data_IF_472392469484
#
_entry.id   IF_472392469484
#
_cell.length_a   1.000
_cell.length_b   1.000
_cell.length_c   1.000
_cell.angle_alpha   90.00
_cell.angle_beta   90.00
_cell.angle_gamma   90.00
#
_symmetry.space_group_name_H-M   'P 1'
#
loop_
_entity.id
_entity.type
_entity.pdbx_description
1 polymer ?
#
# COMPACT_ATOMS: atom_id res chain seq x y z
N UNK A 1 -4.50 29.47 -33.77
CA UNK A 1 -5.27 28.59 -33.98
C UNK A 1 -4.89 27.34 -34.13
N UNK A 2 -4.48 26.61 -32.96
CA UNK A 2 -3.88 25.30 -32.61
C UNK A 2 -4.46 25.03 -31.57
N UNK A 3 -5.68 23.93 -31.00
CA UNK A 3 -5.58 23.73 -30.30
C UNK A 3 -5.23 22.50 -29.28
N UNK A 4 -5.16 22.64 -28.22
CA UNK A 4 -4.46 21.79 -27.22
C UNK A 4 -5.11 20.84 -26.97
N UNK A 5 -4.88 19.10 -26.36
CA UNK A 5 -5.42 17.95 -25.67
C UNK A 5 -4.42 17.92 -24.52
N UNK A 6 -5.15 18.35 -23.72
CA UNK A 6 -4.58 18.09 -22.04
C UNK A 6 -5.60 17.01 -21.38
N UNK A 7 -5.39 15.59 -21.17
CA UNK A 7 -6.03 14.89 -20.63
C UNK A 7 -5.56 14.72 -18.78
N UNK A 8 -6.60 14.79 -17.99
CA UNK A 8 -6.47 14.98 -16.56
C UNK A 8 -5.85 13.12 -16.24
N UNK A 9 -5.11 13.16 -15.02
CA UNK A 9 -4.60 11.70 -14.56
C UNK A 9 -5.33 11.72 -13.46
N UNK A 10 -6.45 10.86 -12.50
CA UNK A 10 -6.76 10.50 -11.75
C UNK A 10 -6.73 8.88 -11.09
N UNK A 11 -6.11 8.62 -10.16
CA UNK A 11 -5.75 6.91 -9.82
C UNK A 11 -6.30 6.70 -8.84
N UNK A 12 -7.29 6.13 -8.72
CA UNK A 12 -7.71 4.77 -7.68
C UNK A 12 -8.67 4.25 -8.33
N UNK A 13 -8.59 2.89 -8.53
CA UNK A 13 -9.65 1.47 -8.18
C UNK A 13 -11.47 2.00 -8.41
N UNK A 14 -11.96 1.48 -9.47
CA UNK A 14 -13.22 0.84 -9.26
C UNK A 14 -14.34 1.39 -10.20
N UNK A 15 -14.79 0.95 -11.54
CA UNK A 15 -15.72 1.51 -11.61
C UNK A 15 -16.46 0.28 -12.87
N UNK A 16 -17.46 -0.38 -12.07
CA UNK A 16 -18.35 -1.37 -13.22
C UNK A 16 -18.98 0.04 -13.86
N UNK A 17 -18.31 -0.74 -14.98
CA UNK A 17 -18.96 -0.32 -16.69
C UNK A 17 -20.74 -0.11 -16.65
N UNK A 18 -21.33 0.72 -16.88
CA UNK A 18 -23.01 0.74 -16.93
C UNK A 18 -22.55 1.32 -18.42
N UNK A 19 -23.93 0.51 -18.76
CA UNK A 19 -24.32 0.42 -20.45
C UNK A 19 -24.71 1.53 -21.30
N UNK A 20 -24.23 0.83 -22.98
CA UNK A 20 -25.10 1.53 -24.02
C UNK A 20 -24.33 0.98 -25.29
N UNK A 21 -25.37 1.24 -26.46
CA UNK A 21 -26.66 0.68 -26.46
C UNK A 21 -26.70 -0.61 -27.12
N UNK A 22 -28.02 -1.40 -27.44
CA UNK A 22 -28.20 -2.00 -28.19
C UNK A 22 -27.71 -2.52 -29.68
N UNK A 23 -26.41 -3.12 -30.07
CA UNK A 23 -25.92 -3.89 -31.55
C UNK A 23 -27.00 -5.19 -31.91
N UNK A 24 -27.54 -5.61 -32.38
CA UNK A 24 -28.65 -6.32 -32.87
C UNK A 24 -27.59 -7.82 -32.68
N UNK A 25 -27.96 -9.26 -32.50
CA UNK A 25 -27.04 -10.30 -32.68
C UNK A 25 -26.98 -10.72 -33.80
N UNK A 26 -26.11 -10.74 -34.30
CA UNK A 26 -25.54 -11.14 -35.84
C UNK A 26 -25.37 -12.49 -35.55
N UNK A 27 -26.29 -13.43 -35.68
CA UNK A 27 -25.96 -15.21 -35.41
C UNK A 27 -24.54 -15.51 -36.54
N UNK A 28 -23.89 -15.36 -36.53
CA UNK A 28 -23.06 -16.18 -36.73
C UNK A 28 -22.47 -17.39 -35.79
N UNK A 29 -22.83 -18.46 -35.97
CA UNK A 29 -22.41 -19.73 -35.18
C UNK A 29 -21.34 -19.82 -36.41
N UNK A 30 -20.15 -19.62 -35.56
CA UNK A 30 -19.31 -20.98 -36.64
C UNK A 30 -19.92 -22.00 -36.64
N UNK A 31 -20.46 -22.77 -37.69
CA UNK A 31 -20.92 -23.71 -38.08
C UNK A 31 -19.56 -25.02 -37.97
N UNK A 32 -19.54 -25.48 -36.70
CA UNK A 32 -18.97 -26.31 -36.08
C UNK A 32 -18.95 -27.52 -37.54
N UNK A 33 -18.44 -27.57 -38.59
CA UNK A 33 -18.26 -28.80 -39.70
C UNK A 33 -17.39 -29.70 -38.82
N UNK A 34 -18.72 -30.60 -37.83
CA UNK A 34 -17.77 -32.04 -37.48
C UNK A 34 -16.91 -32.28 -38.53
N UNK A 35 -15.76 -32.14 -38.50
CA UNK A 35 -14.27 -33.08 -39.25
C UNK A 35 -14.82 -34.30 -38.80
N UNK A 36 -16.24 -35.35 -39.23
CA UNK A 36 -15.78 -36.65 -38.93
C UNK A 36 -14.88 -37.20 -40.09
N UNK A 37 -13.77 -36.97 -40.10
CA UNK A 37 -12.56 -37.63 -40.47
C UNK A 37 -12.15 -38.87 -39.50
N UNK A 38 -13.43 -40.19 -40.03
CA UNK A 38 -13.16 -41.28 -39.45
C UNK A 38 -11.35 -41.64 -39.58
N UNK A 39 -10.59 -41.32 -38.97
CA UNK A 39 -9.68 -42.33 -38.45
C UNK A 39 -10.56 -44.19 -38.49
N UNK A 40 -10.23 -44.48 -39.79
CA UNK A 40 -10.57 -45.69 -39.85
C UNK A 40 -9.83 -46.75 -40.03
N UNK A 41 -9.08 -47.11 -38.87
CA UNK A 41 -8.01 -47.71 -38.66
C UNK A 41 -7.62 -48.03 -36.97
N UNK A 42 -7.45 -49.48 -36.31
CA UNK A 42 -6.61 -49.59 -35.35
C UNK A 42 -5.46 -48.94 -35.20
N UNK A 43 -5.13 -48.19 -34.37
CA UNK A 43 -4.07 -47.41 -34.05
C UNK A 43 -2.86 -48.01 -34.25
N UNK A 44 -1.85 -47.56 -35.07
CA UNK A 44 -0.50 -48.51 -35.35
C UNK A 44 -0.34 -48.73 -34.08
N UNK A 45 0.73 -49.48 -33.98
CA UNK A 45 1.78 -49.93 -32.78
C UNK A 45 2.87 -48.75 -32.34
N UNK A 46 2.79 -48.00 -33.43
CA UNK A 46 3.81 -46.69 -33.51
C UNK A 46 2.75 -45.35 -32.95
N UNK A 47 1.63 -45.32 -33.03
CA UNK A 47 0.54 -44.18 -32.72
C UNK A 47 0.10 -44.41 -31.03
N UNK A 48 -0.22 -46.03 -30.62
CA UNK A 48 -0.02 -46.45 -29.67
C UNK A 48 1.52 -45.70 -28.78
N UNK A 49 2.18 -46.45 -28.89
CA UNK A 49 3.17 -45.98 -28.13
C UNK A 49 3.80 -44.11 -28.13
N UNK A 50 3.38 -43.80 -29.27
CA UNK A 50 3.37 -42.07 -28.92
C UNK A 50 2.21 -41.44 -28.14
N UNK A 51 1.06 -42.14 -27.86
CA UNK A 51 -0.21 -41.73 -27.20
C UNK A 51 0.44 -42.05 -25.69
N UNK A 52 1.22 -43.20 -25.52
CA UNK A 52 1.81 -43.79 -24.09
C UNK A 52 3.03 -42.60 -23.39
N UNK A 53 3.29 -42.35 -24.59
CA UNK A 53 4.43 -41.45 -23.93
C UNK A 53 3.96 -40.55 -23.55
N UNK A 54 3.19 -39.81 -23.99
CA UNK A 54 2.53 -38.38 -24.27
C UNK A 54 1.25 -38.46 -23.02
N UNK A 55 0.76 -39.64 -22.68
CA UNK A 55 0.15 -39.68 -21.47
C UNK A 55 1.14 -39.92 -20.05
N UNK A 56 2.18 -40.85 -20.21
CA UNK A 56 3.08 -40.61 -18.96
C UNK A 56 3.97 -39.35 -18.90
N UNK A 57 3.99 -38.50 -19.94
CA UNK A 57 4.51 -36.85 -19.67
C UNK A 57 3.80 -36.32 -18.79
N UNK A 58 2.45 -36.23 -19.33
CA UNK A 58 1.16 -35.30 -18.48
C UNK A 58 1.37 -35.43 -17.32
N UNK A 59 1.23 -36.65 -16.20
CA UNK A 59 1.43 -36.98 -15.14
C UNK A 59 3.09 -36.51 -14.44
N UNK A 60 4.03 -36.96 -15.24
CA UNK A 60 5.28 -36.71 -14.61
C UNK A 60 5.24 -35.00 -14.84
N UNK A 61 5.25 -33.79 -15.74
CA UNK A 61 4.94 -33.13 -15.86
C UNK A 61 4.12 -32.13 -14.74
N UNK A 62 3.00 -32.64 -14.48
CA UNK A 62 1.99 -32.19 -13.54
C UNK A 62 2.59 -32.44 -11.88
N UNK A 63 3.10 -33.53 -11.62
CA UNK A 63 3.84 -33.64 -10.61
C UNK A 63 4.83 -32.97 -10.11
N UNK A 64 6.04 -32.34 -11.32
CA UNK A 64 7.09 -32.08 -11.11
C UNK A 64 6.59 -30.27 -10.74
N UNK A 65 5.42 -29.98 -11.81
CA UNK A 65 5.03 -28.60 -11.52
C UNK A 65 4.95 -28.36 -9.77
N UNK A 66 4.28 -28.81 -9.00
CA UNK A 66 3.66 -29.24 -7.76
C UNK A 66 4.69 -29.11 -6.69
N UNK A 67 5.66 -29.79 -7.21
CA UNK A 67 7.05 -29.46 -6.58
C UNK A 67 7.65 -28.49 -6.73
N UNK A 68 7.83 -27.84 -7.99
CA UNK A 68 8.38 -26.21 -8.50
C UNK A 68 7.59 -25.11 -6.88
N UNK A 69 6.46 -25.32 -6.82
CA UNK A 69 5.75 -24.59 -5.76
C UNK A 69 5.90 -25.05 -4.07
N UNK A 70 7.20 -24.98 -3.97
CA UNK A 70 7.63 -25.62 -2.52
C UNK A 70 7.17 -23.96 -1.78
N UNK A 71 7.33 -24.35 -0.31
CA UNK A 71 7.23 -23.22 0.43
C UNK A 71 8.63 -22.51 -0.18
N UNK A 72 9.07 -21.34 0.63
CA UNK A 72 10.34 -20.78 0.72
C UNK A 72 11.23 -21.43 2.04
N UNK A 73 12.15 -21.24 1.55
CA UNK A 73 13.33 -22.03 2.50
C UNK A 73 13.31 -20.74 3.13
N UNK A 74 13.93 -21.13 4.80
CA UNK A 74 14.46 -20.05 5.97
C UNK A 74 15.38 -19.17 5.08
N UNK A 75 16.69 -19.32 4.53
CA UNK A 75 17.84 -18.78 4.17
C UNK A 75 17.47 -18.46 2.92
N UNK A 76 16.41 -17.98 2.03
CA UNK A 76 16.20 -18.27 0.80
C UNK A 76 17.06 -16.58 -0.02
N UNK A 77 16.48 -15.86 1.19
CA UNK A 77 16.43 -14.55 1.33
C UNK A 77 17.72 -13.46 1.77
N UNK A 78 18.39 -14.90 2.19
CA UNK A 78 19.37 -14.39 2.99
C UNK A 78 19.20 -14.14 4.61
N UNK A 79 20.42 -14.45 5.26
CA UNK A 79 20.73 -14.04 6.46
C UNK A 79 21.05 -12.68 7.11
N UNK A 80 21.33 -11.67 6.07
CA UNK A 80 21.70 -10.43 7.02
C UNK A 80 20.02 -9.58 7.36
N UNK A 81 19.99 -8.62 7.66
CA UNK A 81 18.98 -8.25 8.61
C UNK A 81 18.18 -7.44 7.62
N UNK A 82 18.50 -7.37 6.27
CA UNK A 82 17.32 -7.06 5.40
C UNK A 82 16.32 -8.07 5.18
N UNK A 83 16.69 -9.01 5.57
CA UNK A 83 16.12 -10.50 5.02
C UNK A 83 14.43 -10.48 5.79
N UNK A 84 13.59 -10.62 5.09
CA UNK A 84 12.45 -10.96 6.08
C UNK A 84 12.20 -11.72 7.27
N UNK A 85 11.27 -11.44 8.12
CA UNK A 85 10.95 -11.97 9.52
C UNK A 85 10.85 -13.56 9.18
N UNK A 86 11.36 -14.59 10.42
CA UNK A 86 10.62 -15.78 9.93
C UNK A 86 9.14 -15.66 10.21
N UNK A 87 8.67 -14.67 10.94
CA UNK A 87 7.17 -15.02 11.30
C UNK A 87 6.76 -14.59 9.40
N UNK A 88 7.24 -13.33 8.70
CA UNK A 88 6.55 -13.17 7.35
C UNK A 88 6.85 -14.06 6.60
N UNK A 89 7.94 -15.32 6.51
CA UNK A 89 8.50 -16.32 5.66
C UNK A 89 7.28 -17.70 6.11
N UNK A 90 6.67 -17.52 7.61
CA UNK A 90 5.97 -18.87 7.54
C UNK A 90 4.87 -18.21 7.06
N UNK A 91 4.42 -17.23 7.74
CA UNK A 91 2.90 -16.56 7.26
C UNK A 91 2.69 -16.89 5.46
N UNK A 92 3.70 -16.69 4.97
CA UNK A 92 3.60 -17.04 3.37
C UNK A 92 3.60 -18.53 3.10
N UNK A 93 4.48 -19.47 3.63
CA UNK A 93 4.16 -20.47 3.75
C UNK A 93 3.12 -21.10 3.70
N UNK A 94 2.61 -21.38 5.37
CA UNK A 94 1.51 -21.45 5.27
C UNK A 94 0.21 -21.36 4.62
N UNK A 95 0.18 -19.68 3.68
CA UNK A 95 -0.51 -19.91 2.49
C UNK A 95 -0.46 -20.52 1.03
N UNK A 96 1.03 -20.78 1.14
CA UNK A 96 1.08 -21.75 -0.13
C UNK A 96 1.02 -22.84 0.11
N UNK A 97 1.21 -23.40 1.67
CA UNK A 97 0.84 -24.60 1.35
C UNK A 97 -0.50 -25.15 2.07
N UNK A 98 -1.38 -24.35 2.29
CA UNK A 98 -2.78 -24.59 1.90
C UNK A 98 -3.52 -24.54 0.56
N UNK A 99 -2.90 -23.90 -0.48
CA UNK A 99 -2.96 -23.97 -1.98
C UNK A 99 -2.28 -25.66 -2.47
N UNK A 100 -1.29 -25.69 -2.03
CA UNK A 100 -0.10 -26.62 -2.42
C UNK A 100 -1.06 -28.22 -2.04
N UNK A 101 -1.16 -28.44 -0.61
CA UNK A 101 -2.11 -29.62 -0.18
C UNK A 101 -3.33 -30.02 -1.70
N UNK A 102 -3.94 -29.22 -1.69
CA UNK A 102 -5.07 -29.36 -3.01
C UNK A 102 -4.65 -29.79 -4.11
N UNK A 103 -3.31 -28.82 -4.42
CA UNK A 103 -2.91 -28.92 -5.86
C UNK A 103 -2.20 -30.54 -5.89
N UNK A 104 -1.62 -31.22 -4.90
CA UNK A 104 -0.91 -32.13 -4.90
C UNK A 104 -2.22 -33.49 -4.96
N UNK A 105 -3.47 -33.26 -4.18
CA UNK A 105 -4.42 -34.41 -4.34
C UNK A 105 -4.56 -34.23 -5.63
N UNK A 106 -5.28 -33.44 -6.10
CA UNK A 106 -5.72 -33.19 -7.64
C UNK A 106 -4.67 -33.31 -8.89
N UNK A 107 -3.28 -33.32 -8.26
CA UNK A 107 -2.29 -34.39 -9.31
C UNK A 107 -2.45 -35.64 -9.38
N UNK A 108 -2.52 -36.25 -8.13
CA UNK A 108 -2.71 -37.66 -8.46
C UNK A 108 -4.40 -38.31 -9.36
N UNK A 109 -5.19 -37.29 -9.11
CA UNK A 109 -6.40 -37.32 -9.85
C UNK A 109 -6.28 -37.41 -10.89
N UNK A 110 -4.91 -36.40 -11.57
CA UNK A 110 -4.62 -36.46 -13.16
C UNK A 110 -3.65 -37.74 -13.53
N UNK A 111 -3.23 -38.01 -12.39
CA UNK A 111 -1.85 -39.38 -13.15
C UNK A 111 -2.91 -40.48 -12.80
N UNK A 112 -3.81 -40.74 -11.97
CA UNK A 112 -5.02 -41.69 -12.12
C UNK A 112 -5.67 -41.60 -13.15
N UNK A 113 -5.86 -40.66 -13.93
CA UNK A 113 -6.78 -40.10 -14.99
C UNK A 113 -5.33 -40.95 -16.26
N UNK A 114 -4.14 -40.36 -16.40
CA UNK A 114 -3.47 -40.58 -17.05
C UNK A 114 -3.23 -42.63 -16.89
N UNK A 115 -3.29 -42.90 -15.79
CA UNK A 115 -3.28 -44.72 -15.89
C UNK A 115 -4.11 -45.43 -16.58
N UNK A 116 -5.40 -44.73 -16.51
CA UNK A 116 -6.57 -45.00 -16.59
C UNK A 116 -6.93 -45.08 -17.97
N UNK A 117 -6.59 -43.95 -19.13
CA UNK A 117 -6.93 -43.62 -20.15
C UNK A 117 -5.43 -44.77 -20.90
N UNK A 118 -4.00 -45.34 -20.38
CA UNK A 118 -3.01 -46.20 -20.94
C UNK A 118 -3.44 -47.77 -20.47
N UNK A 119 -3.89 -47.55 -19.80
CA UNK A 119 -4.67 -49.22 -19.64
C UNK A 119 -5.90 -49.66 -20.52
N UNK A 120 -6.61 -48.30 -20.63
CA UNK A 120 -7.69 -48.43 -21.87
C UNK A 120 -8.24 -47.23 -22.80
N UNK A 121 -7.55 -46.37 -24.01
CA UNK A 121 -7.05 -45.58 -24.93
C UNK A 121 -8.53 -45.37 -25.27
N UNK A 122 -9.89 -45.27 -24.48
CA UNK A 122 -10.79 -44.93 -25.43
C UNK A 122 -11.20 -43.23 -25.44
N UNK A 123 -11.86 -42.75 -25.83
CA UNK A 123 -12.44 -41.29 -26.11
C UNK A 123 -12.54 -40.67 -24.67
N UNK A 124 -13.54 -41.04 -24.18
CA UNK A 124 -13.97 -40.76 -22.62
C UNK A 124 -12.76 -40.77 -21.65
N UNK A 125 -12.07 -41.76 -21.51
CA UNK A 125 -10.77 -41.54 -20.58
C UNK A 125 -9.59 -40.54 -20.70
N UNK A 126 -10.07 -40.42 -22.45
CA UNK A 126 -8.73 -39.55 -22.56
C UNK A 126 -9.16 -37.98 -22.10
N UNK A 127 -10.55 -37.78 -22.94
CA UNK A 127 -11.05 -36.23 -22.51
C UNK A 127 -11.11 -35.99 -20.94
N UNK A 128 -11.63 -36.95 -20.04
CA UNK A 128 -11.11 -36.69 -18.88
C UNK A 128 -9.95 -36.58 -18.53
N UNK A 129 -8.68 -36.90 -18.49
CA UNK A 129 -7.81 -36.52 -18.67
C UNK A 129 -7.69 -35.25 -18.98
N UNK A 130 -7.76 -35.34 -19.99
CA UNK A 130 -7.48 -33.36 -20.29
C UNK A 130 -7.81 -32.52 -19.74
N UNK A 131 -9.37 -33.18 -19.41
CA UNK A 131 -10.22 -31.66 -18.47
C UNK A 131 -9.21 -31.95 -17.39
N UNK A 132 -9.10 -32.65 -16.58
CA UNK A 132 -8.74 -32.69 -15.40
C UNK A 132 -7.11 -32.06 -15.33
N UNK A 133 -6.42 -32.68 -16.60
CA UNK A 133 -5.07 -32.23 -16.99
C UNK A 133 -5.06 -30.31 -16.91
N UNK A 134 -6.15 -29.56 -17.57
CA UNK A 134 -6.63 -28.19 -18.01
C UNK A 134 -6.60 -27.77 -16.20
N UNK A 135 -7.81 -28.34 -15.57
CA UNK A 135 -8.01 -27.53 -14.71
C UNK A 135 -7.23 -27.70 -13.74
N UNK A 136 -6.20 -27.92 -13.28
CA UNK A 136 -5.02 -28.68 -12.39
C UNK A 136 -3.75 -27.54 -12.69
N UNK A 137 -3.42 -27.41 -14.43
CA UNK A 137 -2.74 -26.76 -15.01
C UNK A 137 -3.16 -25.00 -14.45
N UNK A 138 -4.71 -24.88 -14.40
CA UNK A 138 -4.88 -23.53 -14.11
C UNK A 138 -4.77 -23.04 -12.69
N UNK A 139 -4.52 -24.25 -12.01
CA UNK A 139 -4.05 -24.30 -10.21
C UNK A 139 -3.28 -23.94 -10.37
N UNK A 140 -2.10 -24.33 -10.85
CA UNK A 140 -0.87 -24.31 -11.01
C UNK A 140 -0.21 -22.91 -11.07
N UNK A 141 -1.22 -22.20 -12.64
CA UNK A 141 -1.06 -20.95 -12.68
C UNK A 141 -1.40 -20.05 -11.72
N UNK A 142 -2.74 -20.26 -10.78
CA UNK A 142 -3.37 -19.54 -9.91
C UNK A 142 -2.27 -19.69 -8.99
N UNK A 143 -1.57 -20.51 -7.95
CA UNK A 143 -0.70 -20.58 -7.41
C UNK A 143 0.65 -20.31 -7.56
N UNK A 144 1.43 -20.07 -8.75
CA UNK A 144 2.53 -19.58 -9.17
C UNK A 144 2.19 -18.03 -8.93
N UNK A 145 1.57 -17.43 -9.87
CA UNK A 145 1.01 -15.74 -9.28
C UNK A 145 0.90 -15.30 -7.74
N UNK A 146 0.59 -16.05 -6.84
CA UNK A 146 0.44 -15.98 -5.34
C UNK A 146 2.08 -16.42 -5.22
N UNK A 147 3.06 -17.16 -5.51
CA UNK A 147 4.10 -17.62 -5.00
C UNK A 147 5.01 -16.63 -5.39
N UNK A 148 4.91 -15.91 -6.72
CA UNK A 148 5.84 -15.04 -7.73
C UNK A 148 5.34 -13.66 -6.83
N UNK A 149 4.44 -13.35 -6.43
CA UNK A 149 4.23 -11.67 -5.57
C UNK A 149 5.06 -11.80 -4.76
N UNK A 150 4.99 -12.80 -3.84
CA UNK A 150 5.93 -13.12 -2.45
C UNK A 150 7.57 -12.96 -2.70
N UNK A 151 7.47 -14.01 -4.12
CA UNK A 151 9.26 -14.26 -4.34
C UNK A 151 9.94 -13.11 -4.92
N UNK A 152 9.10 -12.16 -5.79
CA UNK A 152 9.13 -11.07 -6.55
C UNK A 152 9.65 -9.78 -5.29
N UNK A 153 8.55 -10.08 -3.97
CA UNK A 153 9.00 -8.84 -3.28
C UNK A 153 10.17 -9.26 -1.90
N UNK A 154 10.05 -10.60 -1.92
CA UNK A 154 11.51 -10.49 -0.84
C UNK A 154 12.91 -10.90 -1.65
N UNK A 155 12.95 -11.41 -2.62
CA UNK A 155 14.19 -11.05 -3.35
C UNK A 155 14.65 -10.07 -3.44
N UNK A 156 13.86 -8.59 -3.72
CA UNK A 156 14.63 -7.84 -3.72
C UNK A 156 15.57 -7.21 -2.25
N UNK A 157 15.21 -7.91 -1.05
CA UNK A 157 16.33 -7.39 -0.51
C UNK A 157 17.64 -8.39 -0.28
N UNK A 158 17.82 -8.91 -1.67
CA UNK A 158 19.37 -9.55 -2.01
C UNK A 158 20.01 -8.70 -3.32
N UNK A 159 19.05 -7.60 -3.28
CA UNK A 159 19.13 -6.78 -3.76
C UNK A 159 20.27 -5.22 -3.11
N UNK A 160 20.52 -3.80 -4.83
CA UNK A 160 21.19 -2.92 -3.90
C UNK A 160 19.70 -1.85 -3.29
N UNK A 161 18.45 -2.81 -3.64
CA UNK A 161 17.57 -2.07 -2.93
C UNK A 161 17.12 -2.74 -1.12
N UNK A 162 18.18 -3.37 -0.68
CA UNK A 162 17.66 -4.14 0.43
C UNK A 162 18.11 -3.31 2.02
N UNK A 163 19.16 -2.64 1.58
CA UNK A 163 19.19 -1.72 2.75
C UNK A 163 18.27 -0.62 2.84
N UNK A 164 17.62 0.16 1.63
CA UNK A 164 16.94 0.84 1.52
C UNK A 164 15.87 0.64 2.22
N UNK A 165 15.21 -0.28 1.36
CA UNK A 165 13.86 -0.72 1.88
C UNK A 165 13.96 -1.38 3.44
N UNK A 166 15.17 -1.60 4.08
CA UNK A 166 14.83 -2.07 5.20
C UNK A 166 15.38 -0.87 6.48
N UNK A 167 15.78 0.07 5.77
CA UNK A 167 15.67 1.54 6.66
C UNK A 167 13.70 1.98 6.74
N UNK A 168 13.09 1.74 5.64
CA UNK A 168 11.54 2.07 5.38
C UNK A 168 11.08 0.94 6.54
N UNK A 169 11.33 -0.30 6.62
CA UNK A 169 10.72 -0.96 7.23
C UNK A 169 10.91 -0.73 9.18
N UNK A 170 12.12 -0.03 9.24
CA UNK A 170 12.23 0.29 10.61
C UNK A 170 11.71 1.75 10.76
N UNK A 171 11.38 2.50 9.85
CA UNK A 171 10.35 3.47 10.41
C UNK A 171 9.40 3.15 10.32
N UNK A 172 8.27 2.30 9.61
CA UNK A 172 7.08 2.10 9.26
C UNK A 172 7.02 1.13 10.97
N UNK A 173 8.16 0.54 11.26
CA UNK A 173 7.73 -0.29 12.84
C UNK A 173 7.52 0.49 13.69
N UNK A 174 8.89 1.31 13.74
CA UNK A 174 8.81 2.51 14.95
C UNK A 174 7.66 3.38 14.94
N UNK A 175 7.00 3.46 14.14
CA UNK A 175 5.51 3.92 14.25
C UNK A 175 4.50 3.16 14.80
N UNK A 176 4.60 1.87 14.31
CA UNK A 176 3.78 0.76 14.69
C UNK A 176 4.32 0.74 16.53
N UNK A 177 5.26 0.64 17.12
CA UNK A 177 5.85 0.90 18.41
C UNK A 177 5.18 1.94 19.13
N UNK A 178 5.84 2.89 18.78
CA UNK A 178 5.11 4.21 19.23
C UNK A 178 3.94 4.11 19.25
N UNK A 179 2.89 3.90 18.42
CA UNK A 179 1.52 4.13 19.00
C UNK A 179 1.27 2.94 20.01
N UNK A 180 1.78 1.74 19.85
CA UNK A 180 1.14 0.56 20.53
C UNK A 180 1.77 0.69 22.07
N UNK A 181 2.57 1.16 22.12
CA UNK A 181 3.33 1.67 23.40
C UNK A 181 2.62 2.68 23.98
N UNK A 182 2.36 3.06 23.39
CA UNK A 182 1.50 4.87 23.48
C UNK A 182 -0.16 4.50 24.42
N UNK A 183 -0.88 3.58 23.60
CA UNK A 183 -2.27 3.17 23.97
C UNK A 183 -1.87 2.68 25.55
N UNK A 184 -0.84 1.90 26.03
CA UNK A 184 -0.81 1.42 27.64
C UNK A 184 -1.50 0.56 27.65
N UNK A 185 -2.78 0.06 27.22
CA UNK A 185 -3.51 -1.25 27.12
C UNK A 185 -2.72 -2.31 27.09
N UNK A 186 -3.39 -3.38 27.28
CA UNK A 186 -2.37 -4.88 26.97
C UNK A 186 -2.60 -4.97 25.74
N UNK A 187 -3.02 -4.50 24.67
CA UNK A 187 -3.18 -4.20 22.82
C UNK A 187 -2.07 -5.03 22.78
N UNK A 188 -1.67 -6.05 22.11
CA UNK A 188 -0.75 -6.39 21.25
C UNK A 188 -0.04 -5.96 20.29
N UNK A 189 1.03 -5.45 19.63
CA UNK A 189 1.19 -4.95 18.68
C UNK A 189 1.19 -6.16 17.74
N UNK A 190 0.80 -6.01 16.62
CA UNK A 190 0.22 -6.97 15.33
C UNK A 190 1.66 -7.72 15.03
N UNK A 191 1.41 -9.43 15.18
CA UNK A 191 2.54 -10.17 14.97
C UNK A 191 3.89 -9.94 13.76
N UNK A 192 2.52 -9.56 12.83
CA UNK A 192 3.34 -9.55 11.31
C UNK A 192 3.57 -7.86 11.31
N UNK A 193 4.68 -7.37 10.87
CA UNK A 193 4.74 -5.76 10.81
C UNK A 193 4.87 -5.28 9.78
N UNK A 194 4.86 -4.13 9.64
CA UNK A 194 4.63 -3.57 8.04
C UNK A 194 5.98 -4.16 7.02
N UNK A 195 5.95 -4.37 5.72
CA UNK A 195 6.99 -4.74 5.04
C UNK A 195 7.18 -3.51 3.98
N UNK A 196 7.70 -2.96 3.31
CA UNK A 196 8.19 -2.25 2.50
C UNK A 196 9.05 -3.35 0.78
N UNK A 197 8.60 -2.35 0.17
CA UNK A 197 8.46 -2.65 -1.32
C UNK A 197 8.71 -1.80 -2.42
N UNK A 198 9.49 -1.88 -3.02
CA UNK A 198 10.10 -0.80 -4.24
C UNK A 198 8.89 -1.57 -5.74
N UNK A 199 8.45 -0.76 -6.45
CA UNK A 199 7.84 -0.90 -7.69
C UNK A 199 7.77 0.44 -8.32
N UNK A 200 7.57 0.27 -9.85
CA UNK A 200 7.19 1.07 -10.25
C UNK A 200 6.24 1.96 -10.39
N UNK A 201 5.98 3.55 -10.18
CA UNK A 201 4.52 4.16 -9.96
C UNK A 201 5.23 5.55 -9.74
N UNK A 202 4.32 6.52 -9.52
CA UNK A 202 4.72 8.19 -9.49
C UNK A 202 4.35 8.25 -7.60
N UNK A 203 3.20 7.54 -7.23
CA UNK A 203 3.59 8.14 -5.44
C UNK A 203 3.49 6.74 -4.60
N UNK A 204 4.16 6.64 -3.60
CA UNK A 204 3.92 5.46 -2.46
C UNK A 204 2.21 5.10 -2.51
N UNK A 205 2.35 4.22 -2.03
CA UNK A 205 0.70 3.44 -1.69
C UNK A 205 0.96 2.41 -0.58
N UNK A 206 0.22 2.00 0.42
CA UNK A 206 -0.04 1.18 1.08
C UNK A 206 -1.18 0.13 0.58
N UNK A 207 -1.01 -1.17 0.87
CA UNK A 207 -1.64 -2.24 0.79
C UNK A 207 -2.16 -2.67 2.48
N UNK A 208 -3.52 -2.43 2.90
CA UNK A 208 -3.73 -2.84 4.19
C UNK A 208 -3.61 -4.63 4.44
N UNK A 209 -3.35 -4.80 5.63
CA UNK A 209 -3.59 -6.56 6.22
C UNK A 209 -5.25 -6.47 6.06
N UNK A 210 -5.35 -7.92 5.40
CA UNK A 210 -6.45 -8.76 5.14
C UNK A 210 -7.19 -8.14 4.19
N UNK A 211 -6.81 -7.13 3.00
CA UNK A 211 -7.30 -6.62 2.15
C UNK A 211 -7.23 -7.74 0.75
N UNK A 212 -8.29 -8.02 0.12
CA UNK A 212 -7.91 -9.03 -1.42
C UNK A 212 -7.27 -8.14 -2.29
N UNK A 213 -6.17 -8.77 -2.85
CA UNK A 213 -5.56 -7.80 -4.16
C UNK A 213 -5.36 -8.86 -5.53
N UNK A 214 -5.65 -8.49 -6.77
CA UNK A 214 -5.70 -8.97 -7.71
C UNK A 214 -4.05 -9.85 -8.21
N UNK A 215 -2.75 -9.00 -7.32
CA UNK A 215 -1.27 -10.00 -7.67
C UNK A 215 -1.99 -10.97 -6.79
N UNK A 216 -2.53 -11.13 -5.51
CA UNK A 216 -2.57 -12.34 -4.59
C UNK A 216 -4.06 -12.98 -5.18
N UNK A 217 -4.04 -12.81 -6.64
CA UNK A 217 -5.41 -13.78 -6.80
C UNK A 217 -6.60 -13.40 -6.17
N UNK A 218 -6.57 -12.56 -5.75
CA UNK A 218 -8.06 -12.02 -4.30
C UNK A 218 -7.96 -12.55 -3.33
N UNK A 219 -7.02 -13.55 -3.11
CA UNK A 219 -6.68 -13.58 -1.65
C UNK A 219 -6.15 -12.13 -0.61
N UNK A 220 -6.29 -12.40 0.66
CA UNK A 220 -6.19 -11.28 1.57
C UNK A 220 -4.80 -11.22 1.37
N UNK A 221 -4.22 -9.52 1.47
CA UNK A 221 -2.90 -9.31 1.98
C UNK A 221 -2.41 -9.73 3.10
N UNK A 222 -1.46 -10.38 3.98
CA UNK A 222 -0.70 -11.27 4.95
C UNK A 222 -0.45 -10.23 6.16
N UNK A 223 -0.12 -9.45 5.39
CA UNK A 223 0.82 -7.82 6.81
C UNK A 223 0.49 -6.86 5.46
N UNK A 224 1.16 -5.74 6.54
CA UNK A 224 1.09 -4.32 5.99
C UNK A 224 1.55 -3.81 4.96
N UNK A 225 1.71 -3.60 3.93
CA UNK A 225 2.54 -3.14 2.51
C UNK A 225 3.03 -1.85 2.15
N UNK A 226 4.07 -1.08 2.64
CA UNK A 226 4.41 -0.03 2.10
C UNK A 226 5.04 0.03 0.70
N UNK A 227 4.78 0.58 -0.54
CA UNK A 227 4.74 0.00 -1.65
C UNK A 227 5.68 1.51 -2.18
N UNK A 228 6.76 1.50 -2.51
CA UNK A 228 7.85 3.04 -2.49
C UNK A 228 8.45 2.97 -4.06
N UNK A 229 8.05 4.29 -5.30
CA UNK A 229 9.04 4.05 -6.28
C UNK A 229 10.14 4.22 -5.98
N UNK A 230 10.61 3.78 -6.90
CA UNK A 230 12.12 3.53 -6.96
C UNK A 230 13.18 4.57 -7.21
N UNK A 231 12.74 5.92 -7.45
CA UNK A 231 13.31 6.98 -7.78
C UNK A 231 13.06 7.71 -6.07
N UNK A 232 12.23 7.75 -5.33
CA UNK A 232 11.66 8.10 -4.13
C UNK A 232 12.41 7.79 -2.87
N UNK A 233 12.98 6.82 -2.92
CA UNK A 233 14.69 6.52 -2.24
C UNK A 233 15.75 7.30 -2.53
N UNK A 234 16.15 7.91 -3.35
CA UNK A 234 17.00 8.82 -3.53
C UNK A 234 16.60 9.91 -2.82
N UNK A 235 15.39 10.25 -2.37
CA UNK A 235 14.72 12.09 -1.73
C UNK A 235 14.58 11.56 -0.72
N UNK A 236 15.40 11.27 0.94
CA UNK A 236 15.26 10.62 1.82
C UNK A 236 14.37 11.76 2.81
N UNK A 237 15.03 13.39 2.85
CA UNK A 237 13.97 13.93 3.20
C UNK A 237 12.54 14.34 2.54
N UNK A 238 12.02 13.44 1.64
CA UNK A 238 10.63 13.56 1.25
C UNK A 238 9.78 12.23 1.33
N UNK A 239 10.39 11.13 2.09
CA UNK A 239 9.62 10.15 2.30
C UNK A 239 9.31 10.29 3.09
N UNK A 240 8.47 11.56 3.80
CA UNK A 240 7.00 11.70 4.77
C UNK A 240 6.41 10.92 4.60
N UNK A 241 5.84 10.74 2.92
CA UNK A 241 4.57 10.24 2.51
C UNK A 241 4.97 8.90 3.02
N UNK A 242 6.18 8.34 3.49
CA UNK A 242 6.17 6.81 4.10
C UNK A 242 5.35 6.77 5.65
N UNK A 243 5.36 7.94 6.33
CA UNK A 243 4.73 8.21 7.63
C UNK A 243 3.04 7.82 7.20
N UNK A 244 2.76 9.00 6.28
CA UNK A 244 1.36 9.08 5.63
C UNK A 244 1.06 7.16 5.30
N UNK A 245 1.53 6.65 4.35
CA UNK A 245 1.10 5.16 3.94
C UNK A 245 0.93 4.25 5.42
N UNK A 246 2.55 4.60 6.14
CA UNK A 246 1.76 3.82 7.55
C UNK A 246 1.28 4.03 8.61
N UNK A 247 0.53 5.34 7.97
CA UNK A 247 -0.94 5.66 9.04
C UNK A 247 -1.96 5.23 8.59
N UNK A 248 -2.41 5.06 7.45
CA UNK A 248 -3.66 4.19 7.01
C UNK A 248 -3.35 2.78 7.23
N UNK A 249 -2.80 2.43 7.47
CA UNK A 249 -2.47 0.61 7.98
C UNK A 249 -2.72 0.94 9.62
N UNK A 250 -2.18 2.12 10.50
CA UNK A 250 -2.15 2.19 11.94
C UNK A 250 -4.23 2.42 12.13
N UNK A 251 -4.53 3.11 11.10
CA UNK A 251 -6.13 3.86 10.79
C UNK A 251 -6.76 2.25 11.07
N UNK A 252 -6.53 1.02 10.15
CA UNK A 252 -7.22 0.18 10.16
C UNK A 252 -6.44 -1.03 10.98
N UNK A 253 -5.42 -1.13 11.58
CA UNK A 253 -5.13 -2.06 12.48
C UNK A 253 -6.16 -1.85 13.79
N UNK A 254 -5.99 0.21 14.00
CA UNK A 254 -6.72 0.54 15.23
C UNK A 254 -7.98 0.80 15.33
N UNK A 255 -9.03 0.13 13.74
CA UNK A 255 -10.40 0.43 13.62
C UNK A 255 -10.89 1.37 13.42
N UNK A 256 -10.02 2.93 13.20
CA UNK A 256 -10.25 4.10 13.25
C UNK A 256 -11.08 4.61 11.72
N UNK A 257 -11.40 3.44 10.85
CA UNK A 257 -12.05 4.33 9.64
C UNK A 257 -13.56 3.80 9.68
N UNK A 258 -13.83 2.94 10.66
CA UNK A 258 -14.89 2.34 11.16
C UNK A 258 -15.79 3.53 12.08
N UNK A 259 -15.34 4.78 12.44
CA UNK A 259 -15.40 5.24 13.66
C UNK A 259 -15.27 6.76 12.95
N UNK A 260 -14.57 6.74 12.28
CA UNK A 260 -14.14 8.44 12.29
C UNK A 260 -15.29 9.32 11.72
N UNK A 261 -15.98 8.54 10.50
CA UNK A 261 -17.11 9.35 9.79
C UNK A 261 -17.92 9.90 10.89
N UNK A 262 -18.66 8.97 11.80
CA UNK A 262 -19.94 9.13 11.85
C UNK A 262 -19.17 10.34 13.34
N UNK A 263 -18.11 10.46 13.86
CA UNK A 263 -17.58 11.20 14.94
C UNK A 263 -17.18 12.48 14.35
N UNK A 264 -17.27 12.60 13.45
CA UNK A 264 -16.26 13.73 12.31
C UNK A 264 -17.78 14.36 12.06
N UNK A 265 -18.78 13.95 11.64
CA UNK A 265 -20.02 14.32 11.05
C UNK A 265 -21.20 15.13 12.04
N UNK A 266 -21.05 13.99 13.65
CA UNK A 266 -21.65 14.71 14.67
C UNK A 266 -20.78 16.09 15.28
N UNK A 267 -19.89 15.92 15.09
CA UNK A 267 -19.27 16.71 15.70
C UNK A 267 -19.58 18.32 15.51
N UNK A 268 -19.14 18.07 13.70
CA UNK A 268 -19.43 19.28 12.59
C UNK A 268 -20.86 19.60 12.63
N UNK A 269 -22.28 19.22 13.10
CA UNK A 269 -23.30 19.21 12.61
C UNK A 269 -23.75 19.49 14.22
N UNK A 270 -23.60 19.46 15.04
CA UNK A 270 -24.19 19.94 16.55
C UNK A 270 -23.16 20.91 17.07
N UNK A 271 -21.94 20.60 17.32
CA UNK A 271 -21.14 21.64 17.89
C UNK A 271 -21.05 22.70 16.76
N UNK A 272 -20.44 22.16 15.64
CA UNK A 272 -20.37 23.24 14.72
C UNK A 272 -20.97 24.04 13.96
N UNK A 273 -22.32 23.34 14.00
CA UNK A 273 -23.55 23.84 13.70
C UNK A 273 -23.66 23.83 11.80
N UNK A 274 -22.39 23.41 11.56
CA UNK A 274 -22.14 22.95 10.02
C UNK A 274 -23.12 22.46 9.04
N UNK A 275 -23.74 22.57 8.31
CA UNK A 275 -24.92 22.19 7.16
C UNK A 275 -24.26 20.72 7.03
N UNK A 276 -25.48 20.01 6.99
CA UNK A 276 -25.44 18.65 7.19
C UNK A 276 -24.45 17.95 5.70
N UNK A 277 -24.90 18.49 4.42
CA UNK A 277 -24.05 18.25 3.26
C UNK A 277 -22.64 18.52 3.15
N UNK A 278 -21.88 19.41 3.96
CA UNK A 278 -20.86 20.03 4.14
C UNK A 278 -19.80 18.82 4.57
N UNK A 279 -20.68 18.45 6.21
CA UNK A 279 -20.30 17.87 7.44
C UNK A 279 -20.10 16.33 6.65
N UNK A 280 -20.71 15.74 5.57
CA UNK A 280 -20.83 14.30 5.27
C UNK A 280 -19.60 14.26 4.40
N UNK A 281 -19.45 15.60 3.40
CA UNK A 281 -18.31 15.62 2.43
C UNK A 281 -16.71 15.37 3.43
N UNK A 282 -16.92 16.04 4.78
CA UNK A 282 -15.56 15.94 5.99
C UNK A 282 -15.30 14.77 6.32
N UNK A 283 -16.26 14.25 6.59
CA UNK A 283 -16.66 12.70 7.01
C UNK A 283 -16.43 11.75 6.18
N UNK A 284 -16.23 11.59 4.57
CA UNK A 284 -15.87 11.14 3.79
C UNK A 284 -14.25 11.22 3.50
N UNK A 285 -13.70 12.58 3.65
CA UNK A 285 -12.47 12.45 3.94
C UNK A 285 -11.58 11.90 4.98
N UNK A 286 -12.10 11.67 5.93
CA UNK A 286 -11.49 10.91 7.34
C UNK A 286 -9.97 10.22 7.14
N UNK A 287 -9.70 9.23 6.24
CA UNK A 287 -8.86 8.07 5.50
C UNK A 287 -7.69 9.09 5.51
N UNK A 288 -7.68 9.86 4.86
CA UNK A 288 -6.53 10.90 3.90
C UNK A 288 -6.29 12.09 5.21
N UNK A 289 -7.23 12.73 5.34
CA UNK A 289 -7.12 13.80 6.47
C UNK A 289 -6.13 13.33 7.75
N UNK A 290 -6.69 12.01 8.30
CA UNK A 290 -6.42 11.09 9.21
C UNK A 290 -4.63 10.93 9.13
N UNK A 291 -4.56 10.37 7.77
CA UNK A 291 -3.64 10.09 7.30
C UNK A 291 -2.00 11.33 7.94
N UNK A 292 -3.16 12.04 7.01
CA UNK A 292 -1.58 13.60 6.99
C UNK A 292 -1.13 13.58 9.18
N UNK A 293 -2.88 13.84 9.55
CA UNK A 293 -2.40 14.36 10.91
C UNK A 293 -1.11 12.84 11.99
N UNK A 294 -1.51 12.06 11.53
CA UNK A 294 -1.16 11.01 12.01
C UNK A 294 0.79 11.06 11.57
N UNK A 295 0.72 11.32 10.24
CA UNK A 295 2.45 11.66 9.78
C UNK A 295 2.81 12.93 10.28
N UNK A 296 2.10 13.84 10.80
CA UNK A 296 2.80 14.86 11.79
C UNK A 296 3.12 15.02 12.96
N UNK A 297 2.01 13.97 13.04
CA UNK A 297 2.62 13.80 15.16
C UNK A 297 3.48 12.85 14.82
N UNK A 298 3.64 11.77 14.02
CA UNK A 298 4.47 10.74 13.98
C UNK A 298 6.06 11.27 13.55
N UNK A 299 6.21 12.06 12.42
CA UNK A 299 7.33 12.30 12.13
C UNK A 299 8.09 13.90 12.47
N UNK A 300 6.69 14.72 12.80
CA UNK A 300 6.74 16.44 13.14
C UNK A 300 6.69 17.47 12.14
N UNK A 301 7.24 18.37 12.19
CA UNK A 301 6.58 19.50 10.94
C UNK A 301 7.37 19.29 10.06
N UNK A 302 7.98 18.87 9.61
CA UNK A 302 8.20 18.18 8.29
C UNK A 302 7.69 17.39 7.05
N UNK A 303 6.67 16.95 7.81
CA UNK A 303 5.55 15.91 7.20
C UNK A 303 4.69 17.13 6.77
N UNK A 304 4.62 18.37 6.78
CA UNK A 304 3.81 19.36 6.43
C UNK A 304 4.39 19.72 5.36
N UNK A 305 5.80 19.93 5.12
CA UNK A 305 6.64 20.65 4.11
C UNK A 305 6.42 19.72 3.33
N UNK A 306 6.80 18.60 3.74
CA UNK A 306 6.57 17.14 2.57
C UNK A 306 5.54 17.10 1.84
N UNK A 307 4.46 17.62 2.23
CA UNK A 307 2.79 17.06 1.69
C UNK A 307 2.90 18.31 1.04
N UNK A 308 3.30 19.55 1.34
CA UNK A 308 3.50 20.91 0.44
C UNK A 308 4.22 20.73 -0.92
N UNK A 309 4.99 19.80 -0.95
CA UNK A 309 6.51 19.16 -1.85
C UNK A 309 5.37 18.59 -2.86
N UNK A 310 4.58 17.65 -2.47
CA UNK A 310 3.83 16.79 -3.14
C UNK A 310 3.05 17.16 -4.36
N UNK A 311 1.90 17.88 -2.90
CA UNK A 311 1.10 18.20 -3.52
C UNK A 311 0.81 19.71 -3.88
N UNK A 312 1.96 20.77 -3.78
CA UNK A 312 2.12 21.73 -4.56
C UNK A 312 2.28 21.69 -5.90
N UNK A 313 1.41 22.07 -6.98
CA UNK A 313 0.88 21.41 -8.39
C UNK A 313 0.91 22.49 -9.01
N UNK A 314 0.39 22.72 -10.51
CA UNK A 314 -0.20 23.56 -11.06
C UNK A 314 -1.44 24.05 -10.47
N UNK A 315 -2.22 25.28 -10.53
CA UNK A 315 -3.40 26.07 -9.43
C UNK A 315 -4.64 24.58 -10.21
N UNK A 316 -4.61 24.35 -11.28
CA UNK A 316 -6.00 23.58 -11.77
C UNK A 316 -6.27 22.30 -10.60
N UNK A 317 -4.75 21.32 -10.54
CA UNK A 317 -4.57 20.23 -9.99
C UNK A 317 -4.45 20.64 -8.41
N UNK A 318 -4.39 21.56 -7.99
CA UNK A 318 -4.00 21.82 -6.27
C UNK A 318 -5.69 22.46 -6.06
N UNK A 319 -6.44 23.54 -6.48
CA UNK A 319 -7.72 23.93 -5.81
C UNK A 319 -9.07 23.04 -6.57
N UNK A 320 -9.09 22.20 -7.38
CA UNK A 320 -10.07 22.22 -7.87
C UNK A 320 -11.23 20.92 -7.25
N UNK A 321 -12.14 21.23 -6.23
CA UNK A 321 -12.61 20.68 -5.81
C UNK A 321 -13.92 19.62 -6.49
N UNK A 322 -14.24 18.58 -5.72
CA UNK A 322 -15.11 17.63 -6.00
C UNK A 322 -15.55 16.68 -4.71
N UNK A 323 -16.83 16.82 -4.55
CA UNK A 323 -17.61 16.47 -3.46
C UNK A 323 -17.52 14.92 -3.61
N UNK A 324 -17.14 14.12 -4.99
CA UNK A 324 -16.84 12.82 -4.60
C UNK A 324 -15.73 12.56 -4.57
N UNK A 325 -14.67 13.57 -4.33
CA UNK A 325 -13.56 13.05 -3.52
C UNK A 325 -12.92 12.49 -2.45
N UNK A 326 -12.22 11.50 -2.56
CA UNK A 326 -11.93 11.12 -0.99
C UNK A 326 -11.04 11.42 0.27
N UNK A 327 -10.20 12.55 -0.90
CA UNK A 327 -9.75 13.74 -0.08
C UNK A 327 -10.11 14.90 -0.42
N UNK A 328 -9.74 15.90 0.77
CA UNK A 328 -9.69 17.64 0.47
C UNK A 328 -9.16 17.62 -0.78
N UNK A 329 -9.33 19.03 -1.36
CA UNK A 329 -8.59 19.62 -2.50
C UNK A 329 -6.72 19.49 -2.13
N UNK A 330 -5.84 19.37 -2.54
CA UNK A 330 -4.29 19.98 -2.32
C UNK A 330 -4.34 20.75 -0.99
N UNK A 331 -5.03 22.36 -1.61
CA UNK A 331 -5.07 23.19 -1.09
C UNK A 331 -5.43 23.51 0.50
N UNK A 332 -6.82 22.54 0.85
CA UNK A 332 -7.54 22.55 2.08
C UNK A 332 -6.75 21.50 2.73
N UNK A 333 -5.98 20.34 1.87
CA UNK A 333 -5.18 19.26 2.84
C UNK A 333 -3.81 20.05 3.24
N UNK A 334 -3.22 20.50 2.95
CA UNK A 334 -1.92 21.54 3.66
C UNK A 334 -2.55 22.33 4.29
N UNK A 335 -3.61 23.46 4.44
CA UNK A 335 -4.44 24.14 5.41
C UNK A 335 -4.86 23.68 6.55
N UNK A 336 -5.29 22.00 6.49
CA UNK A 336 -5.90 21.36 7.78
C UNK A 336 -4.20 21.09 8.42
N UNK A 337 -3.51 20.83 7.41
CA UNK A 337 -2.15 19.64 8.91
C UNK A 337 -1.55 21.63 9.53
N UNK A 338 -1.57 22.47 8.70
CA UNK A 338 -1.11 23.36 9.21
C UNK A 338 -1.80 24.42 10.49
N UNK A 339 -3.07 23.89 10.61
CA UNK A 339 -3.97 24.15 11.99
C UNK A 339 -3.64 23.18 12.87
N UNK A 340 -3.42 21.62 12.47
CA UNK A 340 -2.77 20.73 13.19
C UNK A 340 -1.65 21.27 14.01
N UNK A 341 -0.28 21.50 13.12
CA UNK A 341 0.74 22.21 13.35
C UNK A 341 1.07 23.59 14.55
N UNK A 342 0.01 24.53 14.42
CA UNK A 342 0.01 25.53 15.39
C UNK A 342 -0.57 24.86 16.64
N UNK A 343 -1.70 24.03 16.54
CA UNK A 343 -2.02 23.48 17.70
C UNK A 343 -1.18 22.52 18.34
N UNK A 344 -0.16 21.94 18.16
CA UNK A 344 0.75 21.24 18.71
C UNK A 344 1.76 22.44 19.73
N UNK A 345 1.58 23.34 19.25
CA UNK A 345 2.82 24.59 19.53
C UNK A 345 3.85 24.61 18.54
N UNK A 346 3.19 25.06 17.35
CA UNK A 346 4.02 25.49 16.27
C UNK A 346 3.69 26.66 15.56
N UNK A 347 2.97 27.84 16.14
CA UNK A 347 2.34 28.49 15.96
C UNK A 347 3.04 29.54 14.99
N UNK A 348 4.88 29.72 15.06
CA UNK A 348 5.58 30.83 14.13
C UNK A 348 5.92 29.96 12.58
N UNK A 349 5.83 28.45 12.48
CA UNK A 349 6.21 27.68 12.11
C UNK A 349 5.21 27.57 10.95
N UNK A 350 3.54 27.52 11.40
CA UNK A 350 2.41 27.35 10.92
C UNK A 350 2.08 28.68 10.32
N UNK A 351 2.69 29.76 10.74
CA UNK A 351 2.22 31.00 10.54
C UNK A 351 2.62 31.07 9.20
N UNK A 352 4.28 31.31 9.26
CA UNK A 352 4.93 30.83 7.88
C UNK A 352 4.79 30.30 7.25
N UNK A 353 4.65 29.25 7.20
CA UNK A 353 4.15 28.43 6.15
C UNK A 353 2.13 28.47 5.30
N UNK A 354 1.52 28.75 6.52
CA UNK A 354 0.33 29.51 5.66
C UNK A 354 0.76 30.61 4.66
N UNK A 355 1.74 31.75 5.15
CA UNK A 355 1.80 32.54 3.69
C UNK A 355 2.46 32.15 2.99
N UNK A 356 3.54 31.30 2.81
CA UNK A 356 3.84 30.72 1.59
C UNK A 356 3.20 30.25 0.93
N UNK A 357 2.34 29.04 1.18
CA UNK A 357 0.95 28.26 0.46
C UNK A 357 0.42 29.74 -0.50
N UNK A 358 -0.66 30.37 0.66
CA UNK A 358 -1.04 31.34 0.16
C UNK A 358 -0.29 32.04 -1.00
N UNK A 359 0.40 32.29 -1.09
CA UNK A 359 1.87 33.08 -2.39
C UNK A 359 1.87 32.15 -3.04
N UNK A 360 1.82 30.94 -2.95
CA UNK A 360 1.80 30.32 -4.07
C UNK A 360 0.69 29.78 -4.93
N UNK A 361 -0.74 29.87 -4.55
CA UNK A 361 -2.24 29.94 -4.55
C UNK A 361 -2.88 31.39 -4.15
N UNK A 362 -2.53 32.62 -4.87
CA UNK A 362 -2.86 33.71 -4.15
C UNK A 362 -4.11 33.86 -4.87
N UNK A 363 -5.40 33.44 -6.33
CA UNK A 363 -6.25 33.55 -6.50
C UNK A 363 -6.93 32.33 -6.06
N UNK A 364 -7.84 32.19 -5.39
CA UNK A 364 -8.94 31.06 -5.06
C UNK A 364 -10.55 31.47 -5.72
N UNK A 365 -10.98 30.81 -6.56
CA UNK A 365 -12.54 31.48 -6.70
C UNK A 365 -13.68 30.47 -6.20
N UNK A 366 -14.57 30.87 -6.44
CA UNK A 366 -16.08 30.15 -6.10
C UNK A 366 -16.20 29.17 -7.05
N UNK A 367 -16.01 28.83 -8.60
CA UNK A 367 -15.96 27.81 -8.72
C UNK A 367 -14.46 26.92 -8.44
N UNK A 368 -13.93 27.09 -7.95
CA UNK A 368 -12.64 25.98 -7.44
C UNK A 368 -12.98 25.51 -6.18
N UNK A 369 -13.62 25.93 -5.30
CA UNK A 369 -13.82 25.77 -3.80
C UNK A 369 -15.69 26.70 -3.75
N UNK A 370 -16.43 25.75 -3.39
CA UNK A 370 -17.82 25.67 -3.17
C UNK A 370 -17.76 27.21 -2.12
N UNK A 371 -18.26 28.42 -2.36
CA UNK A 371 -18.36 29.34 -1.24
C UNK A 371 -18.80 28.94 0.25
N UNK A 372 -19.38 27.62 0.55
CA UNK A 372 -20.05 27.01 1.65
C UNK A 372 -18.93 26.26 2.16
N UNK A 373 -17.95 25.58 1.62
CA UNK A 373 -16.90 24.94 2.37
C UNK A 373 -16.08 26.25 2.92
N UNK A 374 -15.69 27.15 1.71
CA UNK A 374 -14.89 28.36 2.56
C UNK A 374 -15.10 29.28 3.51
N UNK A 375 -16.17 29.24 3.31
CA UNK A 375 -17.62 30.15 4.58
C UNK A 375 -17.05 29.53 5.98
N UNK A 376 -16.98 28.05 6.08
CA UNK A 376 -16.92 27.36 6.93
C UNK A 376 -15.60 26.29 6.96
N UNK A 377 -14.76 26.86 6.67
CA UNK A 377 -13.40 26.28 6.06
C UNK A 377 -13.03 25.95 7.52
N UNK A 378 -12.44 26.84 7.94
CA UNK A 378 -11.73 27.09 9.85
C UNK A 378 -12.45 26.83 11.10
N UNK A 379 -13.17 26.38 10.84
CA UNK A 379 -14.29 25.80 12.13
C UNK A 379 -14.33 24.67 12.07
N UNK A 380 -14.68 24.06 10.73
CA UNK A 380 -15.13 22.43 10.29
C UNK A 380 -13.56 22.10 10.57
N UNK A 381 -12.49 22.62 10.03
CA UNK A 381 -10.95 22.06 10.07
C UNK A 381 -10.49 21.77 11.51
N UNK A 382 -11.10 23.17 12.42
CA UNK A 382 -10.69 23.11 13.89
C UNK A 382 -11.14 21.63 14.72
N UNK A 383 -12.72 21.98 14.63
CA UNK A 383 -13.62 20.69 14.99
C UNK A 383 -13.06 19.36 14.38
N UNK A 384 -12.39 19.30 13.09
CA UNK A 384 -12.02 17.63 12.78
C UNK A 384 -10.75 17.28 13.28
N UNK A 385 -9.65 18.31 13.19
CA UNK A 385 -8.61 18.70 14.21
C UNK A 385 -8.89 17.69 15.55
N UNK A 386 -9.44 18.17 16.05
CA UNK A 386 -9.86 18.25 17.61
C UNK A 386 -10.72 16.83 17.64
N UNK A 387 -11.30 16.56 16.62
CA UNK A 387 -12.02 15.41 16.86
C UNK A 387 -11.11 14.25 16.68
N UNK A 388 -10.38 13.87 15.74
CA UNK A 388 -9.09 12.98 15.19
C UNK A 388 -7.91 13.13 15.84
N UNK A 389 -7.54 14.35 16.82
CA UNK A 389 -6.30 14.00 17.31
C UNK A 389 -6.44 14.50 18.65
N UNK A 390 -7.18 15.79 19.00
CA UNK A 390 -6.86 15.88 20.52
C UNK A 390 -8.23 15.19 21.60
N UNK A 391 -9.37 14.79 20.87
CA UNK A 391 -10.35 14.08 21.67
C UNK A 391 -9.90 12.84 21.75
N UNK A 392 -10.41 12.00 23.46
CA UNK A 392 -10.08 10.75 23.49
C UNK A 392 -10.98 9.66 22.82
N UNK A 393 -10.52 8.35 22.45
CA UNK A 393 -11.15 7.58 21.66
C UNK A 393 -11.05 5.95 22.38
N UNK A 394 -11.99 5.09 22.35
CA UNK A 394 -11.74 3.81 22.85
C UNK A 394 -10.08 3.32 21.99
N UNK A 395 -10.28 3.32 20.21
CA UNK A 395 -9.58 2.83 19.29
C UNK A 395 -8.02 3.68 20.20
N UNK A 396 -8.19 4.43 21.26
CA UNK A 396 -6.52 5.23 21.71
C UNK A 396 -6.33 4.69 23.27
N UNK A 397 -7.38 3.47 23.73
CA UNK A 397 -6.96 3.26 24.60
C UNK A 397 -8.05 4.43 25.86
N UNK A 398 -8.89 5.23 25.20
CA UNK A 398 -9.23 6.18 26.24
C UNK A 398 -8.29 7.62 26.08
N UNK A 399 -7.01 7.88 25.26
CA UNK A 399 -6.33 8.46 25.30
C UNK A 399 -6.67 9.53 23.80
N UNK A 400 -6.33 10.27 24.16
CA UNK A 400 -5.95 11.08 22.44
C UNK A 400 -4.75 10.81 21.55
N UNK A 401 -4.62 10.40 20.17
CA UNK A 401 -3.56 10.45 19.70
C UNK A 401 -2.38 11.29 20.05
N UNK A 402 -2.61 12.92 20.10
CA UNK A 402 -1.33 13.84 20.91
C UNK A 402 -0.73 12.89 21.64
N UNK A 403 -1.73 12.54 23.23
CA UNK A 403 -1.33 11.75 23.95
C UNK A 403 -0.27 10.94 23.74
N UNK A 404 -1.46 9.69 22.69
CA UNK A 404 -0.45 8.69 22.35
C UNK A 404 0.75 8.38 22.01
N UNK A 405 1.07 9.10 20.97
CA UNK A 405 2.52 9.87 20.14
C UNK A 405 2.90 10.43 20.65
N UNK A 406 2.55 11.59 21.55
CA UNK A 406 3.28 12.58 22.33
C UNK A 406 5.01 13.58 21.59
N UNK A 407 4.00 14.01 20.66
CA UNK A 407 4.90 14.98 19.73
C UNK A 407 4.82 16.44 20.37
N UNK A 408 6.33 16.92 20.58
CA UNK A 408 6.30 18.51 20.98
C UNK A 408 7.50 18.64 20.64
N UNK A 409 8.03 19.90 21.43
CA UNK A 409 9.12 21.10 21.26
C UNK A 409 10.66 20.14 21.15
N UNK A 410 10.35 19.01 22.61
CA UNK A 410 11.49 18.12 22.84
C UNK A 410 11.79 17.27 21.44
N UNK A 411 10.81 16.60 20.99
CA UNK A 411 10.78 15.78 19.53
C UNK A 411 11.59 16.69 18.57
N UNK A 412 11.28 17.98 18.34
CA UNK A 412 11.95 18.72 17.61
C UNK A 412 13.44 19.01 17.58
N UNK A 413 13.76 19.20 19.15
CA UNK A 413 15.33 19.47 19.26
C UNK A 413 16.00 18.31 18.64
N UNK A 414 15.56 16.95 19.27
CA UNK A 414 15.88 15.45 19.03
C UNK A 414 16.01 15.65 17.33
N UNK A 415 15.29 16.29 16.79
CA UNK A 415 15.63 16.15 15.38
C UNK A 415 16.10 17.06 14.81
N UNK A 416 16.66 18.41 14.80
CA UNK A 416 17.38 19.10 14.77
C UNK A 416 19.03 18.87 15.13
N UNK A 417 19.49 18.17 16.17
CA UNK A 417 20.47 17.85 16.48
C UNK A 417 20.41 16.35 16.02
N UNK A 418 19.97 15.54 15.45
CA UNK A 418 20.56 14.54 15.02
C UNK A 418 20.36 14.95 13.58
N UNK A 419 20.16 15.60 12.64
CA UNK A 419 20.06 16.24 11.67
C UNK A 419 21.83 16.84 11.19
N UNK A 420 22.03 17.75 12.51
CA UNK A 420 23.27 17.84 12.33
C UNK A 420 24.66 16.62 12.49
N UNK A 421 24.17 16.00 13.36
CA UNK A 421 25.02 14.30 13.14
C UNK A 421 25.09 13.70 12.05
N UNK A 422 23.96 13.40 11.21
CA UNK A 422 23.54 13.00 10.46
C UNK A 422 23.85 13.65 9.17
N UNK A 423 24.35 14.81 9.06
CA UNK A 423 25.42 15.47 7.76
C UNK A 423 26.72 14.95 7.64
N UNK A 424 27.30 15.01 9.32
CA UNK A 424 28.41 14.55 9.55
C UNK A 424 29.17 13.32 9.23
N UNK A 425 28.10 12.38 9.04
CA UNK A 425 28.37 11.02 9.07
C UNK A 425 28.29 10.75 10.27
N UNK A 426 27.98 10.94 11.76
CA UNK A 426 28.12 10.78 13.05
C UNK A 426 26.58 10.06 13.15
N UNK A 427 26.80 9.17 14.60
CA UNK A 427 25.92 8.52 15.10
C UNK A 427 24.88 9.30 15.54
N UNK A 428 23.67 9.07 14.82
CA UNK A 428 22.44 10.34 15.18
C UNK A 428 22.34 10.32 16.98
N UNK A 429 22.61 9.44 17.67
CA UNK A 429 22.07 9.47 19.15
C UNK A 429 20.63 8.50 19.21
N UNK A 430 20.01 8.74 20.39
CA UNK A 430 19.05 7.68 20.55
C UNK A 430 17.63 8.05 20.40
N UNK A 431 17.90 8.92 18.83
CA UNK A 431 16.47 9.57 18.43
C UNK A 431 15.74 8.18 17.73
N UNK A 432 14.26 8.60 17.92
CA UNK A 432 13.76 7.63 17.11
C UNK A 432 13.77 7.12 16.03
N UNK A 433 13.56 6.24 15.21
CA UNK A 433 13.59 5.73 13.56
C UNK A 433 12.95 6.50 13.21
N UNK A 434 11.53 6.61 13.35
CA UNK A 434 10.50 6.77 12.87
C UNK A 434 10.95 8.93 12.55
N UNK A 435 11.83 9.48 13.24
CA UNK A 435 12.32 11.22 12.92
C UNK A 435 12.95 10.99 12.43
N UNK A 436 13.81 10.18 11.65
CA UNK A 436 15.13 10.19 11.12
C UNK A 436 14.45 10.70 9.41
N UNK A 437 13.28 10.97 9.28
CA UNK A 437 13.08 11.56 7.51
C UNK A 437 13.09 13.02 7.86
N UNK A 438 12.33 13.32 9.61
CA UNK A 438 12.63 14.77 9.63
C UNK A 438 13.59 15.39 9.89
N UNK A 439 14.94 14.60 10.44
CA UNK A 439 16.14 15.05 10.82
C UNK A 439 16.83 15.19 9.47
N UNK A 440 16.80 13.99 8.35
CA UNK A 440 17.50 14.12 6.84
C UNK A 440 16.75 15.76 6.47
N UNK A 441 15.24 15.80 6.69
CA UNK A 441 14.58 17.03 5.90
C UNK A 441 15.32 17.97 6.51
N UNK A 442 15.55 18.44 7.80
CA UNK A 442 16.29 19.79 8.33
C UNK A 442 17.99 20.01 8.63
N UNK A 443 18.49 18.41 7.96
CA UNK A 443 19.74 18.59 7.29
C UNK A 443 20.21 19.06 5.88
N UNK A 444 18.80 18.95 4.99
CA UNK A 444 18.89 19.78 3.38
C UNK A 444 18.09 20.83 3.84
N UNK A 445 17.38 21.16 4.34
CA UNK A 445 16.64 22.23 4.16
C UNK A 445 17.86 23.89 4.99
N UNK A 446 18.58 23.14 5.93
CA UNK A 446 19.66 23.69 6.66
C UNK A 446 20.85 23.63 5.91
N UNK A 447 20.90 23.13 4.98
CA UNK A 447 22.47 23.30 3.86
C UNK A 447 23.64 22.53 4.60
N UNK A 448 23.09 21.60 5.94
CA UNK A 448 24.40 20.80 6.18
C UNK A 448 25.36 19.84 5.57
N UNK A 449 24.65 19.28 4.47
CA UNK A 449 25.08 18.56 4.07
C UNK A 449 25.15 18.51 2.75
N UNK A 450 25.50 17.96 1.75
CA UNK A 450 25.11 17.78 -0.09
C UNK A 450 23.75 16.23 0.14
N UNK A 451 23.29 17.06 -0.71
CA UNK A 451 21.81 15.62 -0.86
C UNK A 451 22.19 14.24 -0.88
N UNK A 452 23.66 13.87 -1.49
CA UNK A 452 23.75 12.59 -1.91
C UNK A 452 24.62 12.33 -0.18
N UNK A 453 25.05 13.12 0.52
CA UNK A 453 25.74 12.56 1.68
C UNK A 453 24.77 12.84 2.90
N UNK A 454 23.46 13.42 2.68
CA UNK A 454 22.27 13.32 3.50
C UNK A 454 21.93 11.92 3.30
N UNK A 455 21.70 11.49 1.83
CA UNK A 455 21.39 9.91 1.87
C UNK A 455 21.75 8.65 1.88
N UNK A 456 23.00 8.92 1.88
CA UNK A 456 24.24 7.84 2.09
C UNK A 456 24.39 7.80 3.50
N UNK A 457 24.65 8.60 4.53
CA UNK A 457 24.51 9.00 5.71
C UNK A 457 23.12 8.44 6.34
N UNK A 458 21.82 8.16 6.17
CA UNK A 458 20.68 8.06 6.58
C UNK A 458 20.70 6.39 6.34
N UNK A 459 20.74 5.84 5.19
CA UNK A 459 20.70 4.78 4.99
C UNK A 459 21.62 4.07 6.12
N UNK A 460 22.55 4.05 5.57
CA UNK A 460 24.22 3.69 6.61
C UNK A 460 23.31 3.49 8.11
N UNK A 461 22.95 4.88 8.83
CA UNK A 461 22.49 4.65 10.10
C UNK A 461 21.37 3.57 10.59
N UNK A 462 20.35 3.98 9.74
CA UNK A 462 19.01 2.86 9.85
C UNK A 462 19.48 1.28 8.98
N UNK A 463 20.34 1.07 8.37
CA UNK A 463 21.10 -0.02 7.85
C UNK A 463 22.01 -1.08 8.93
N UNK A 464 22.37 0.32 10.20
CA UNK A 464 23.47 -0.08 10.79
C UNK A 464 22.89 -1.14 12.50
N UNK A 465 21.98 -0.16 12.72
CA UNK A 465 20.74 -0.47 13.46
C UNK A 465 20.20 -1.63 13.29
#
# INVERSE_FOLDING_TARGET
MMTRLSSPIANQNGQKAAASPASQPVTNQPTVTRASSNLQGAATRHEQQLLDNWLNIQAINLCRHTKSLRPFAKDEFGRAPMAPSEGHIEAVNRLIDKFRTQLIEKARWVDAAAQAARREPNSDRLRLLLERKQKVGDQVLYLEGIWDFYFDMFVQRLSAFGERLRAIDRIAIGCYEKVYVGLGTAQPTPSLLPFSYASSGFSPYTIRRGVPMQKLRHNPNLFPLIVIPQHRLDNVWALSSVLHEVSHNLQADLGLWEVMPALIYQRLTTDGHIPPEVARVWAQWHKEMMADMFALVLGGPAAVESLMDVVGRSPASTVLFSPLSAHPTPYLRTLINLILLKRLGFDQMASNLTRVWQRLYPNISATDIPPQFMKTFYRSAELAVDTMVFQPHPQFGNKSMAQVVDFGPTQLDLIQQAGQRLAKGEDPGTIPVRLMISAARHALDSRLAKPQTITDNFYRTLGRR
#
